data_IF_067491351266
#
_entry.id   IF_067491351266
#
_cell.length_a   1.000
_cell.length_b   1.000
_cell.length_c   1.000
_cell.angle_alpha   90.00
_cell.angle_beta   90.00
_cell.angle_gamma   90.00
#
_symmetry.space_group_name_H-M   'P 1'
#
loop_
_entity.id
_entity.type
_entity.pdbx_description
1 polymer ?
#
# COMPACT_ATOMS: atom_id res chain seq x y z
N UNK A 1 -0.40 -27.09 -9.61
CA UNK A 1 -1.53 -26.33 -8.70
C UNK A 1 -2.76 -25.42 -9.10
N UNK A 2 -3.72 -25.51 -9.41
CA UNK A 2 -4.69 -25.27 -9.97
C UNK A 2 -5.10 -23.62 -9.21
N UNK A 3 -5.06 -22.46 -9.45
CA UNK A 3 -5.80 -21.40 -8.69
C UNK A 3 -6.92 -21.11 -8.90
N UNK A 4 -7.72 -21.16 -7.23
CA UNK A 4 -9.36 -20.85 -7.61
C UNK A 4 -9.63 -19.72 -8.13
N UNK A 5 -10.90 -19.85 -9.65
CA UNK A 5 -11.87 -18.83 -10.27
C UNK A 5 -12.38 -18.10 -9.68
N UNK A 6 -11.85 -16.70 -9.37
CA UNK A 6 -11.77 -15.53 -8.45
C UNK A 6 -12.38 -14.40 -8.74
N UNK A 7 -12.89 -13.15 -8.52
CA UNK A 7 -13.11 -12.24 -9.59
C UNK A 7 -12.31 -11.24 -9.58
N UNK A 8 -11.39 -10.81 -10.63
CA UNK A 8 -11.15 -9.54 -10.85
C UNK A 8 -10.99 -8.34 -10.58
N UNK A 9 -10.31 -7.25 -9.73
CA UNK A 9 -10.02 -6.39 -8.76
C UNK A 9 -8.95 -5.79 -9.73
N UNK A 10 -9.35 -4.21 -9.59
CA UNK A 10 -7.64 -3.51 -9.58
C UNK A 10 -7.70 -2.97 -8.94
N UNK A 11 -6.55 -2.46 -8.17
CA UNK A 11 -5.89 -2.06 -7.49
C UNK A 11 -4.76 -1.28 -8.15
N UNK A 12 -4.87 0.10 -8.52
CA UNK A 12 -4.29 1.46 -9.40
C UNK A 12 -3.56 0.56 -10.74
N UNK A 13 -2.94 0.31 -10.84
CA UNK A 13 -2.53 -0.67 -12.06
C UNK A 13 -1.97 -1.76 -11.78
N UNK A 14 -2.56 -2.42 -10.83
CA UNK A 14 -2.50 -3.98 -10.52
C UNK A 14 -3.34 -4.46 -10.97
N UNK A 15 -3.91 -5.98 -11.39
CA UNK A 15 -4.95 -6.71 -11.54
C UNK A 15 -4.74 -7.30 -10.46
N UNK A 16 -5.66 -8.21 -9.54
CA UNK A 16 -5.83 -9.24 -8.66
C UNK A 16 -6.81 -10.18 -8.78
N UNK A 17 -6.72 -11.69 -8.50
CA UNK A 17 -7.87 -12.47 -8.79
C UNK A 17 -7.97 -12.89 -10.09
N UNK A 18 -9.01 -13.79 -10.22
CA UNK A 18 -8.90 -14.99 -11.77
C UNK A 18 -7.35 -15.89 -11.76
N UNK A 19 -6.87 -15.54 -13.21
CA UNK A 19 -5.63 -16.34 -13.76
C UNK A 19 -4.77 -15.19 -13.87
N UNK A 20 -4.79 -14.01 -13.51
CA UNK A 20 -3.21 -13.35 -12.79
C UNK A 20 -2.17 -13.37 -12.47
N UNK A 21 -1.05 -13.34 -12.40
CA UNK A 21 -0.25 -13.57 -11.14
C UNK A 21 -0.64 -13.22 -10.00
N UNK A 22 0.20 -13.69 -9.01
CA UNK A 22 0.24 -13.52 -7.16
C UNK A 22 0.90 -12.31 -7.41
N UNK A 23 0.09 -11.28 -6.87
CA UNK A 23 1.37 -10.39 -6.53
C UNK A 23 1.81 -10.51 -5.33
N UNK A 24 2.97 -9.86 -4.95
CA UNK A 24 3.71 -9.67 -3.98
C UNK A 24 3.35 -8.09 -2.80
N UNK A 25 2.77 -7.96 -2.01
CA UNK A 25 2.63 -7.01 -1.47
C UNK A 25 3.58 -7.35 0.38
N UNK A 26 3.94 -5.90 0.23
CA UNK A 26 4.64 -6.01 1.98
C UNK A 26 4.25 -4.39 2.70
N UNK A 27 4.62 -4.20 4.40
CA UNK A 27 3.78 -3.21 4.90
C UNK A 27 5.36 -2.70 5.05
N UNK A 28 5.13 -1.50 5.53
CA UNK A 28 6.21 -0.35 6.06
C UNK A 28 6.10 -0.71 7.65
N UNK A 29 7.45 -0.74 8.56
CA UNK A 29 7.72 -0.12 9.59
C UNK A 29 7.77 0.82 10.97
N UNK A 30 8.03 2.05 9.66
CA UNK A 30 8.21 2.76 9.95
C UNK A 30 7.17 4.18 10.25
N UNK A 31 7.18 4.95 10.91
CA UNK A 31 6.10 5.87 11.39
C UNK A 31 5.70 6.94 10.09
N UNK A 32 4.23 6.56 8.89
CA UNK A 32 3.84 7.00 8.34
C UNK A 32 3.95 8.42 7.99
N UNK A 33 3.89 9.20 9.22
CA UNK A 33 4.24 11.24 8.88
C UNK A 33 5.80 11.59 9.10
N UNK A 34 6.58 10.23 9.25
CA UNK A 34 7.73 10.59 8.88
C UNK A 34 8.06 10.20 7.37
N UNK A 35 7.69 11.07 6.73
CA UNK A 35 7.70 10.75 4.98
C UNK A 35 9.14 10.56 4.36
N UNK A 36 10.17 11.12 5.01
CA UNK A 36 11.70 10.63 4.44
C UNK A 36 11.98 9.46 4.53
N UNK A 37 11.20 8.51 5.62
CA UNK A 37 12.07 7.26 6.13
C UNK A 37 11.52 6.81 5.50
N UNK A 38 9.77 6.48 5.70
CA UNK A 38 8.58 5.82 4.79
C UNK A 38 9.04 5.85 3.30
N UNK A 39 9.22 6.86 2.75
CA UNK A 39 9.86 6.58 1.36
C UNK A 39 10.86 6.07 1.40
N UNK A 40 12.28 6.19 1.91
CA UNK A 40 13.37 5.28 1.65
C UNK A 40 12.97 3.51 1.95
N UNK A 41 12.07 3.57 2.32
CA UNK A 41 11.51 1.79 3.35
C UNK A 41 10.96 1.54 1.94
N UNK A 42 9.99 2.25 1.08
CA UNK A 42 9.24 1.87 0.07
C UNK A 42 9.90 1.93 -1.25
N UNK A 43 11.09 2.41 -1.20
CA UNK A 43 12.12 2.34 -1.91
C UNK A 43 13.00 1.54 -2.10
N UNK A 44 13.51 1.11 -1.14
CA UNK A 44 14.17 -0.56 -0.77
C UNK A 44 12.97 -1.92 -0.87
N UNK A 45 11.76 -1.74 -0.34
CA UNK A 45 10.59 -2.68 -0.93
C UNK A 45 10.36 -2.71 -2.48
N UNK A 46 10.52 -2.11 -3.16
CA UNK A 46 10.27 -1.98 -4.62
C UNK A 46 11.00 -2.59 -5.09
N UNK A 47 12.36 -2.21 -4.63
CA UNK A 47 13.98 -2.65 -5.63
C UNK A 47 13.59 -4.02 -4.80
N UNK A 48 13.33 -4.68 -3.85
CA UNK A 48 13.15 -5.92 -3.52
C UNK A 48 12.09 -6.64 -4.13
N UNK A 49 11.34 -5.82 -5.39
CA UNK A 49 10.07 -6.68 -5.96
C UNK A 49 8.84 -6.64 -5.35
N UNK A 50 8.37 -5.86 -4.47
CA UNK A 50 7.33 -5.08 -3.89
C UNK A 50 6.50 -4.46 -5.15
N UNK A 51 5.35 -4.78 -5.30
CA UNK A 51 4.51 -4.88 -6.18
C UNK A 51 3.32 -3.94 -5.29
N UNK A 52 2.85 -3.99 -4.01
CA UNK A 52 2.09 -3.07 -3.70
C UNK A 52 2.19 -2.83 -1.96
N UNK A 53 1.90 -1.47 -2.04
CA UNK A 53 2.84 -1.49 -0.46
C UNK A 53 1.49 -1.08 0.40
N UNK A 54 1.62 -1.50 1.97
CA UNK A 54 0.69 -1.28 3.03
C UNK A 54 1.37 -0.37 3.65
N UNK A 55 0.79 1.04 4.19
CA UNK A 55 1.31 1.89 5.68
C UNK A 55 0.25 1.46 6.64
N UNK A 56 0.71 2.15 7.93
CA UNK A 56 0.13 2.05 8.96
C UNK A 56 -0.43 3.58 9.38
N UNK A 57 -1.98 3.71 9.28
CA UNK A 57 -2.60 5.14 9.61
C UNK A 57 -3.34 5.07 10.91
N UNK A 58 -2.60 5.34 11.87
CA UNK A 58 -3.34 5.14 13.27
C UNK A 58 -3.71 6.62 13.63
N UNK A 59 -3.70 7.70 12.94
CA UNK A 59 -3.98 9.19 13.08
C UNK A 59 -4.13 9.44 11.82
N UNK A 60 -4.63 10.96 12.39
CA UNK A 60 -4.71 11.55 10.83
C UNK A 60 -3.59 12.26 10.52
N UNK A 61 -2.71 12.88 11.33
CA UNK A 61 -1.02 13.23 10.85
C UNK A 61 -0.23 12.26 9.54
N UNK A 62 -0.65 11.10 10.35
CA UNK A 62 -0.26 9.85 9.02
C UNK A 62 -1.36 9.83 7.80
N UNK A 63 -2.42 10.01 8.18
CA UNK A 63 -3.48 10.01 7.01
C UNK A 63 -2.95 11.04 6.10
N UNK A 64 -2.70 12.25 6.15
CA UNK A 64 -2.05 13.20 5.83
C UNK A 64 -0.59 13.50 4.75
N UNK A 65 -0.13 12.72 5.74
CA UNK A 65 1.12 12.57 5.03
C UNK A 65 1.46 11.39 3.88
N UNK A 66 0.45 10.52 3.81
CA UNK A 66 -0.35 9.75 2.73
C UNK A 66 -0.39 10.18 1.48
N UNK A 67 -1.02 11.50 0.99
CA UNK A 67 -1.15 12.26 -0.19
C UNK A 67 0.18 12.62 -0.57
N UNK A 68 1.30 12.99 0.50
CA UNK A 68 2.61 13.63 0.12
C UNK A 68 3.73 11.90 -0.55
N UNK A 69 3.14 10.99 0.37
CA UNK A 69 3.82 9.75 -0.05
C UNK A 69 3.54 9.72 -1.44
N UNK A 70 2.02 9.17 -1.80
CA UNK A 70 1.55 8.40 -3.06
C UNK A 70 2.11 9.54 -4.19
N UNK A 71 2.38 10.68 -3.97
CA UNK A 71 3.00 11.55 -5.02
C UNK A 71 4.16 11.29 -5.77
N UNK A 72 4.94 10.44 -4.51
CA UNK A 72 5.87 10.52 -5.02
C UNK A 72 6.94 8.38 -5.06
N UNK A 73 6.02 7.95 -4.94
CA UNK A 73 5.70 6.22 -5.44
C UNK A 73 4.61 5.59 -6.70
N UNK A 74 5.69 5.03 -6.75
CA UNK A 74 5.03 4.22 -8.33
C UNK A 74 3.77 3.30 -8.01
N UNK A 75 3.90 2.29 -7.25
CA UNK A 75 3.33 1.10 -6.45
C UNK A 75 1.99 1.75 -5.84
N UNK A 76 0.65 1.12 -6.32
CA UNK A 76 -0.06 1.27 -5.59
C UNK A 76 -0.10 0.73 -3.85
N UNK A 77 -0.39 1.83 -3.40
CA UNK A 77 -0.53 2.03 -1.78
C UNK A 77 -1.82 1.08 -0.99
N UNK A 78 -1.81 0.99 -0.01
CA UNK A 78 -2.60 0.85 0.91
C UNK A 78 -2.69 1.40 2.13
N UNK A 79 -4.15 1.98 2.79
CA UNK A 79 -4.03 2.37 3.93
C UNK A 79 -4.24 1.39 5.22
N UNK A 80 -3.66 1.05 6.36
CA UNK A 80 -4.60 0.03 7.09
C UNK A 80 -4.49 1.16 8.15
N UNK A 81 -6.22 0.55 8.37
CA UNK A 81 -6.84 1.45 9.83
C UNK A 81 -7.61 0.50 10.24
N UNK A 82 -7.75 0.54 11.48
CA UNK A 82 -7.90 -0.28 12.58
C UNK A 82 -9.06 0.01 13.58
N UNK A 83 -9.60 1.46 13.52
CA UNK A 83 -10.74 1.99 14.18
C UNK A 83 -11.65 3.28 13.84
N UNK A 84 -11.06 3.87 13.57
CA UNK A 84 -11.44 4.92 13.30
C UNK A 84 -11.78 5.60 12.11
N UNK A 85 -13.39 5.61 11.33
CA UNK A 85 -13.82 5.18 10.05
C UNK A 85 -13.24 6.91 9.43
N UNK A 86 -13.34 7.87 10.22
CA UNK A 86 -12.83 9.18 9.73
C UNK A 86 -11.33 9.22 8.83
N UNK A 87 -10.46 8.78 9.54
CA UNK A 87 -9.20 8.07 8.72
C UNK A 87 -9.52 7.33 7.72
N UNK A 88 -10.58 6.55 7.47
CA UNK A 88 -11.02 6.57 6.28
C UNK A 88 -11.36 7.03 5.24
N UNK A 89 -11.75 8.09 5.44
CA UNK A 89 -12.31 9.50 4.19
C UNK A 89 -11.90 10.68 4.63
N UNK A 90 -10.51 10.66 4.81
CA UNK A 90 -9.59 11.72 5.09
C UNK A 90 -8.68 11.73 3.90
#
# INVERSE_FOLDING_TARGET
MDRKQTKVIRLGNILIGGKNPVTIQSMTNTRTEDIPKTLEQIKELTIAGCEIIRVAVPNLESAKAITKIKKQIKIPLIADIHFDYKLALA
#
